data_IF_815825295720
#
_entry.id   IF_815825295720
#
_cell.length_a   1.000
_cell.length_b   1.000
_cell.length_c   1.000
_cell.angle_alpha   90.00
_cell.angle_beta   90.00
_cell.angle_gamma   90.00
#
_symmetry.space_group_name_H-M   'P 1'
#
loop_
_entity.id
_entity.type
_entity.pdbx_description
1 polymer ?
#
# COMPACT_ATOMS: atom_id res chain seq x y z
N UNK A 1 12.45 -22.31 -16.12
CA UNK A 1 12.49 -20.95 -16.01
C UNK A 1 13.98 -20.15 -15.96
N UNK A 2 14.38 -19.29 -16.85
CA UNK A 2 15.82 -19.12 -16.82
C UNK A 2 16.35 -18.21 -15.55
N UNK A 3 17.70 -18.08 -15.22
CA UNK A 3 18.02 -17.28 -13.99
C UNK A 3 17.56 -15.73 -14.79
N UNK A 4 17.59 -15.53 -15.71
CA UNK A 4 16.92 -13.97 -16.01
C UNK A 4 15.79 -13.71 -15.43
N UNK A 5 14.88 -14.55 -16.42
CA UNK A 5 13.48 -14.98 -15.66
C UNK A 5 13.39 -14.42 -13.71
N UNK A 6 13.88 -15.17 -13.01
CA UNK A 6 14.21 -15.35 -11.57
C UNK A 6 14.60 -13.89 -11.25
N UNK A 7 15.27 -13.21 -11.12
CA UNK A 7 15.79 -12.22 -11.14
C UNK A 7 15.00 -11.07 -11.51
N UNK A 8 14.62 -11.01 -12.90
CA UNK A 8 13.32 -10.03 -13.13
C UNK A 8 12.32 -9.79 -12.45
N UNK A 9 11.76 -11.18 -12.08
CA UNK A 9 10.88 -11.50 -10.70
C UNK A 9 11.17 -10.74 -9.83
N UNK A 10 12.40 -10.83 -8.90
CA UNK A 10 12.80 -10.67 -8.07
C UNK A 10 12.83 -8.94 -7.56
N UNK A 11 13.55 -8.49 -9.15
CA UNK A 11 13.56 -6.92 -9.24
C UNK A 11 12.14 -6.80 -8.98
N UNK A 12 11.11 -6.72 -9.46
CA UNK A 12 9.86 -6.34 -9.73
C UNK A 12 9.15 -6.36 -8.70
N UNK A 13 9.06 -7.49 -7.65
CA UNK A 13 9.07 -7.69 -6.71
C UNK A 13 9.05 -6.78 -5.31
N UNK A 14 10.79 -6.67 -5.21
CA UNK A 14 11.36 -5.85 -4.40
C UNK A 14 11.15 -4.43 -4.96
N UNK A 15 10.97 -3.96 -5.81
CA UNK A 15 10.18 -2.11 -6.11
C UNK A 15 8.66 -2.22 -6.23
N UNK A 16 7.81 -3.01 -6.51
CA UNK A 16 6.39 -3.37 -5.96
C UNK A 16 6.55 -2.74 -4.33
N UNK A 17 7.46 -3.86 -3.80
CA UNK A 17 7.37 -4.16 -2.22
C UNK A 17 7.71 -2.60 -1.37
N UNK A 18 8.79 -1.89 -2.10
CA UNK A 18 9.07 -0.56 -1.89
C UNK A 18 8.20 0.49 -1.58
N UNK A 19 7.45 0.36 -3.19
CA UNK A 19 6.37 1.67 -3.32
C UNK A 19 5.24 1.21 -2.56
N UNK A 20 4.59 -0.23 -2.11
CA UNK A 20 3.82 -0.60 -1.02
C UNK A 20 4.08 -0.14 0.22
N UNK A 21 5.25 -0.27 0.65
CA UNK A 21 5.30 0.02 2.11
C UNK A 21 5.75 1.86 2.07
N UNK A 22 5.97 2.31 1.33
CA UNK A 22 6.12 3.68 1.18
C UNK A 22 4.34 4.26 1.25
N UNK A 23 3.83 3.40 0.48
CA UNK A 23 1.97 4.10 0.68
C UNK A 23 1.56 3.66 1.99
N UNK A 24 1.56 2.66 2.17
CA UNK A 24 1.16 2.24 4.01
C UNK A 24 1.55 3.09 5.12
N UNK A 25 3.17 4.07 5.05
CA UNK A 25 3.65 5.08 5.66
C UNK A 25 2.80 6.12 5.41
N UNK A 26 2.33 6.73 4.16
CA UNK A 26 2.02 7.63 3.77
C UNK A 26 0.05 8.15 4.41
N UNK A 27 0.13 6.73 4.41
CA UNK A 27 -1.32 6.51 4.14
C UNK A 27 -1.47 6.30 6.06
N UNK A 28 -0.59 6.36 7.04
CA UNK A 28 -0.84 6.17 8.36
C UNK A 28 -0.70 7.59 8.90
N UNK A 29 0.25 8.37 8.20
CA UNK A 29 0.74 9.56 8.19
C UNK A 29 -0.92 10.40 8.40
N UNK A 30 -1.26 10.51 6.86
CA UNK A 30 -2.28 10.82 7.15
C UNK A 30 -3.75 10.35 7.60
N UNK A 31 -4.30 9.21 8.14
CA UNK A 31 -4.79 8.57 8.96
C UNK A 31 -4.64 9.82 10.32
N UNK A 32 -3.48 9.64 10.90
CA UNK A 32 -3.05 10.17 12.25
C UNK A 32 -3.35 11.47 11.65
N UNK A 33 -3.09 12.25 10.94
CA UNK A 33 -3.13 13.59 10.86
C UNK A 33 -5.12 14.11 10.99
N UNK A 34 -5.53 13.29 10.03
CA UNK A 34 -6.88 13.28 10.19
C UNK A 34 -7.51 13.60 11.35
N UNK A 35 -7.22 12.61 12.51
CA UNK A 35 -7.67 12.49 13.77
C UNK A 35 -7.03 13.59 14.35
N UNK A 36 -5.18 14.15 14.32
CA UNK A 36 -5.12 15.14 15.04
C UNK A 36 -6.10 16.45 14.90
N UNK A 37 -6.27 16.49 13.88
CA UNK A 37 -6.33 17.92 13.09
C UNK A 37 -8.45 17.88 13.64
N UNK A 38 -8.71 17.06 14.27
CA UNK A 38 -10.37 16.96 14.43
C UNK A 38 -11.09 16.92 13.31
N UNK A 39 -10.70 16.65 11.89
CA UNK A 39 -11.35 16.45 10.91
C UNK A 39 -12.30 14.87 11.55
N UNK A 40 -11.53 14.43 12.01
CA UNK A 40 -12.28 13.22 12.67
C UNK A 40 -12.70 12.69 14.06
N UNK A 41 -13.35 12.38 14.17
CA UNK A 41 -13.60 12.36 15.96
C UNK A 41 -13.86 10.72 16.10
N UNK A 42 -12.70 10.60 17.50
CA UNK A 42 -12.78 9.07 17.68
C UNK A 42 -13.88 9.01 18.73
N UNK A 43 -15.43 8.26 18.82
CA UNK A 43 -15.85 8.70 19.71
C UNK A 43 -15.43 6.75 20.82
N UNK A 44 -14.76 7.98 21.77
CA UNK A 44 -13.81 7.42 23.40
C UNK A 44 -15.16 7.28 24.08
N UNK A 45 -16.30 7.43 24.34
CA UNK A 45 -17.12 7.65 25.27
C UNK A 45 -17.73 6.02 25.67
N UNK A 46 -17.78 4.96 25.46
CA UNK A 46 -18.50 4.01 25.57
C UNK A 46 -17.35 3.05 25.43
N UNK A 47 -17.42 1.55 26.50
CA UNK A 47 -16.65 0.69 26.21
C UNK A 47 -16.37 -0.31 24.79
N UNK A 48 -17.91 0.16 24.19
CA UNK A 48 -17.92 -0.65 23.00
C UNK A 48 -17.06 0.58 21.88
N UNK A 49 -17.16 1.62 22.18
CA UNK A 49 -16.80 2.64 21.00
C UNK A 49 -14.95 2.42 21.43
N UNK A 50 -14.37 2.22 22.81
CA UNK A 50 -12.93 1.43 22.93
C UNK A 50 -12.39 0.67 21.85
N UNK A 51 -13.35 -0.20 22.15
CA UNK A 51 -13.05 -2.12 21.74
C UNK A 51 -13.63 -1.27 19.67
N UNK A 52 -14.26 -0.78 19.23
CA UNK A 52 -14.46 -0.46 18.17
C UNK A 52 -13.59 0.70 17.51
N UNK A 53 -12.40 1.67 18.49
CA UNK A 53 -11.89 2.67 17.69
C UNK A 53 -10.51 1.86 17.20
N UNK A 54 -10.36 1.00 17.60
CA UNK A 54 -8.60 -0.11 16.41
C UNK A 54 -9.53 -0.37 15.12
N UNK A 55 -10.57 -1.22 15.20
CA UNK A 55 -11.31 -1.31 14.08
C UNK A 55 -11.23 -0.59 13.08
N UNK A 56 -11.89 1.01 13.41
CA UNK A 56 -12.53 1.88 12.77
C UNK A 56 -10.98 2.52 11.89
N UNK A 57 -10.34 2.97 13.04
CA UNK A 57 -9.13 3.29 12.72
C UNK A 57 -8.26 2.42 11.53
N UNK A 58 -8.51 1.28 11.77
CA UNK A 58 -7.47 0.47 10.76
C UNK A 58 -8.44 0.01 9.59
N UNK A 59 -9.89 0.56 9.31
CA UNK A 59 -10.34 0.25 7.95
C UNK A 59 -9.89 1.58 7.44
N UNK A 60 -9.74 2.67 8.27
CA UNK A 60 -9.76 4.14 7.67
C UNK A 60 -8.47 4.37 6.89
N UNK A 61 -7.28 3.42 7.52
CA UNK A 61 -5.72 3.13 6.96
C UNK A 61 -5.65 2.38 5.68
N UNK A 62 -6.52 1.55 5.64
CA UNK A 62 -7.26 0.77 4.47
C UNK A 62 -7.29 1.21 3.31
N UNK A 63 -8.72 2.68 3.68
CA UNK A 63 -8.74 3.02 2.93
C UNK A 63 -8.36 4.38 2.02
N UNK A 64 -7.52 4.63 3.13
CA UNK A 64 -6.11 5.99 2.65
C UNK A 64 -4.93 5.26 1.93
N UNK A 65 -5.00 3.51 2.09
CA UNK A 65 -3.86 3.33 1.14
C UNK A 65 -4.06 2.56 0.24
N UNK A 66 -5.33 2.24 0.06
CA UNK A 66 -6.26 1.87 -1.47
C UNK A 66 -6.27 3.27 -2.65
N UNK A 67 -6.33 4.69 -2.08
CA UNK A 67 -6.41 5.67 -3.10
C UNK A 67 -5.09 5.94 -3.58
N UNK A 68 -3.71 4.88 -2.85
CA UNK A 68 -2.19 5.00 -3.86
C UNK A 68 -2.14 3.89 -4.57
N UNK A 69 -3.08 2.85 -4.34
CA UNK A 69 -3.07 1.59 -5.28
C UNK A 69 -2.83 1.82 -6.59
N UNK A 70 -3.30 2.87 -7.29
CA UNK A 70 -3.76 3.17 -8.41
C UNK A 70 -2.27 3.22 -9.44
N UNK A 71 -1.68 4.30 -8.21
CA UNK A 71 -0.10 4.89 -8.80
C UNK A 71 1.12 3.99 -8.40
N UNK A 72 0.64 2.66 -7.75
CA UNK A 72 1.87 1.68 -7.25
C UNK A 72 1.28 0.62 -8.99
N UNK A 73 0.16 0.55 -8.94
CA UNK A 73 0.13 -0.08 -10.18
C UNK A 73 0.45 -0.05 -11.42
N UNK A 74 0.36 1.60 -11.68
CA UNK A 74 0.79 2.17 -12.85
C UNK A 74 2.39 2.10 -12.75
N UNK A 75 3.43 2.33 -11.94
CA UNK A 75 4.60 2.19 -11.41
C UNK A 75 4.93 0.62 -11.89
N UNK A 76 4.06 -0.28 -11.14
CA UNK A 76 4.97 -1.39 -12.05
C UNK A 76 4.34 -1.62 -13.03
N UNK A 77 3.34 -1.50 -13.42
CA UNK A 77 3.25 -1.59 -15.27
C UNK A 77 4.20 -1.28 -15.71
N UNK A 78 4.72 0.26 -15.90
CA UNK A 78 5.88 0.39 -16.48
C UNK A 78 6.92 0.21 -15.97
N UNK A 79 7.20 -0.12 -15.35
CA UNK A 79 8.38 -0.98 -14.52
C UNK A 79 8.50 -2.49 -15.16
N UNK A 80 7.28 -3.44 -15.05
CA UNK A 80 7.40 -5.03 -15.80
C UNK A 80 7.85 -4.24 -17.32
N UNK A 81 7.40 -2.82 -17.88
CA UNK A 81 7.78 -2.87 -19.32
C UNK A 81 9.10 -2.52 -19.70
N UNK A 82 9.46 -1.90 -18.85
CA UNK A 82 11.17 -1.57 -18.83
C UNK A 82 11.76 -2.46 -18.87
N UNK A 83 11.56 -3.99 -17.51
CA UNK A 83 12.48 -5.37 -17.77
C UNK A 83 11.87 -6.34 -19.03
N UNK A 84 11.01 -5.81 -19.82
CA UNK A 84 10.48 -6.74 -20.97
C UNK A 84 9.66 -7.01 -20.29
N UNK A 85 8.09 -7.60 -20.91
CA UNK A 85 7.24 -9.02 -20.27
C UNK A 85 7.90 -10.22 -21.10
N UNK A 86 8.64 -10.06 -21.75
CA UNK A 86 9.02 -11.08 -22.80
C UNK A 86 9.97 -11.79 -21.91
N UNK A 87 11.04 -11.43 -20.94
CA UNK A 87 11.96 -11.55 -19.70
C UNK A 87 10.78 -12.39 -18.67
N UNK A 88 9.78 -11.78 -18.25
CA UNK A 88 8.76 -12.32 -16.99
C UNK A 88 7.77 -13.59 -17.48
N UNK A 89 7.60 -13.68 -18.47
CA UNK A 89 7.05 -14.70 -19.42
C UNK A 89 7.92 -15.57 -19.71
N UNK A 90 9.15 -16.10 -20.29
CA UNK A 90 10.24 -16.73 -20.76
C UNK A 90 9.97 -18.27 -19.78
N UNK A 91 9.59 -18.86 -19.82
CA UNK A 91 9.23 -19.94 -19.04
C UNK A 91 9.78 -21.49 -19.49
#
# INVERSE_FOLDING_TARGET
MSQATLDAWISLYAAVGLLVAMCAIIAGIKTVHDYRSGTRTLATTTVMDKVLAAPRVWVRWQLNYLLGAPAILAIAMLYANHLGFATLVDV
#
